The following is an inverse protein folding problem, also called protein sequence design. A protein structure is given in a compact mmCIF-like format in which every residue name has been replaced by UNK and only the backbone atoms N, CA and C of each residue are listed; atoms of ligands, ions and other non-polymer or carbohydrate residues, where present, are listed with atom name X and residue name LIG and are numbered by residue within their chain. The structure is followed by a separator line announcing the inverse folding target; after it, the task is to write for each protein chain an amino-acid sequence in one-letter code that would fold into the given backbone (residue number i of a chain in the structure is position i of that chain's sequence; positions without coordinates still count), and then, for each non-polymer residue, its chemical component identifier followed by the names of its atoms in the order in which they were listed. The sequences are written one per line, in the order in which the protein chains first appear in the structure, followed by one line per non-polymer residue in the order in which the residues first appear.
data_IF_061332294439
#
_entry.id   IF_061332294439
#
_cell.length_a   1.000
_cell.length_b   1.000
_cell.length_c   1.000
_cell.angle_alpha   90.00
_cell.angle_beta   90.00
_cell.angle_gamma   90.00
#
_symmetry.space_group_name_H-M   'P 1'
#
loop_
_entity.id
_entity.type
_entity.pdbx_description
1 polymer ?
#
# COMPACT_ATOMS: atom_id res chain seq x y z
N UNK A 1 -23.63 -4.29 8.23
CA UNK A 1 -23.37 -2.93 7.56
C UNK A 1 -22.11 -2.98 6.79
N UNK A 2 -21.99 -1.81 6.23
CA UNK A 2 -20.31 -1.21 5.84
C UNK A 2 -19.96 -0.86 7.45
N UNK A 3 -18.08 -1.22 7.24
CA UNK A 3 -17.77 -1.08 8.56
C UNK A 3 -17.34 0.26 9.02
N UNK A 4 -17.25 0.81 9.85
CA UNK A 4 -16.86 1.63 10.63
C UNK A 4 -15.85 2.53 10.08
N UNK A 5 -14.63 1.41 9.85
CA UNK A 5 -12.97 1.72 9.97
C UNK A 5 -12.75 0.82 9.18
N UNK A 6 -12.02 0.91 7.90
CA UNK A 6 -11.32 -0.11 6.86
C UNK A 6 -9.66 0.37 7.27
N UNK A 7 -8.79 -0.84 7.91
CA UNK A 7 -7.57 -0.74 7.99
C UNK A 7 -6.81 -1.20 6.69
N UNK A 8 -6.04 -0.48 6.27
CA UNK A 8 -5.43 -1.70 5.12
C UNK A 8 -3.79 -1.76 5.02
N UNK A 9 -3.74 -2.52 5.13
CA UNK A 9 -2.25 -2.96 5.51
C UNK A 9 -1.33 -3.78 3.88
N UNK A 10 -0.78 -3.27 3.27
CA UNK A 10 0.43 -3.91 2.28
C UNK A 10 0.89 -4.58 2.79
N UNK A 11 1.48 -5.99 2.35
CA UNK A 11 2.42 -6.91 2.27
C UNK A 11 3.40 -6.79 1.23
N UNK A 12 4.50 -6.95 2.05
CA UNK A 12 6.36 -6.94 1.04
C UNK A 12 6.20 -7.70 -0.43
N UNK A 13 5.23 -9.00 0.04
CA UNK A 13 5.24 -9.34 -1.55
C UNK A 13 4.91 -8.73 -2.66
N UNK A 14 4.58 -7.74 -2.44
CA UNK A 14 3.64 -6.89 -3.28
C UNK A 14 4.57 -5.50 -4.07
N UNK A 15 5.33 -5.53 -3.27
CA UNK A 15 6.44 -4.73 -3.55
C UNK A 15 7.51 -5.40 -4.63
N UNK A 16 7.69 -6.93 -4.24
CA UNK A 16 8.91 -7.45 -5.31
C UNK A 16 8.23 -7.99 -6.35
N UNK A 17 6.72 -8.13 -6.54
CA UNK A 17 6.16 -8.84 -7.85
C UNK A 17 5.87 -7.67 -9.07
N UNK A 18 5.50 -6.46 -8.36
CA UNK A 18 5.42 -5.23 -9.01
C UNK A 18 6.21 -3.97 -9.05
N UNK A 19 6.62 -3.34 -10.36
CA UNK A 19 7.01 -2.07 -10.35
C UNK A 19 6.37 -1.02 -9.08
N UNK A 20 7.53 -0.60 -8.80
CA UNK A 20 6.87 0.79 -7.28
C UNK A 20 5.50 1.64 -8.08
N UNK A 21 6.10 1.91 -8.98
CA UNK A 21 4.58 3.18 -9.80
C UNK A 21 3.48 2.85 -10.06
N UNK A 22 3.60 1.21 -10.33
CA UNK A 22 1.82 0.32 -10.76
C UNK A 22 1.46 -0.23 -9.51
N UNK A 23 2.06 -0.32 -8.57
CA UNK A 23 1.66 -0.98 -7.33
C UNK A 23 0.84 0.25 -6.99
N UNK A 24 1.40 2.21 -6.75
CA UNK A 24 0.82 3.38 -5.97
C UNK A 24 -0.36 3.34 -7.39
N UNK A 25 -0.45 3.33 -8.17
CA UNK A 25 -1.34 3.37 -9.02
C UNK A 25 -2.84 2.24 -8.57
N UNK A 26 -2.00 1.24 -8.44
CA UNK A 26 -3.39 0.36 -8.21
C UNK A 26 -3.88 0.40 -6.57
N UNK A 27 -3.33 0.94 -6.08
CA UNK A 27 -3.82 0.93 -4.32
C UNK A 27 -4.42 2.59 -4.53
N UNK A 28 -4.08 3.33 -5.11
CA UNK A 28 -4.93 4.36 -4.96
C UNK A 28 -6.34 4.20 -5.36
N UNK A 29 -6.56 3.75 -6.93
CA UNK A 29 -7.62 3.25 -7.36
C UNK A 29 -8.64 1.88 -6.37
N UNK A 30 -7.86 1.14 -6.07
CA UNK A 30 -8.77 0.60 -5.00
C UNK A 30 -9.47 1.69 -4.14
N UNK A 31 -7.99 2.43 -3.60
CA UNK A 31 -9.17 3.25 -1.87
C UNK A 31 -10.13 4.31 -2.93
N UNK A 32 -10.25 4.66 -4.05
CA UNK A 32 -10.80 5.42 -4.60
C UNK A 32 -12.28 4.43 -4.58
N UNK A 33 -12.35 2.97 -5.22
CA UNK A 33 -13.52 2.34 -5.27
C UNK A 33 -13.37 1.97 -3.84
N UNK A 34 -13.23 1.91 -2.56
CA UNK A 34 -13.58 1.50 -1.14
C UNK A 34 -14.25 2.89 -0.91
N UNK A 35 -13.54 4.57 -0.95
CA UNK A 35 -14.25 5.71 -0.85
C UNK A 35 -15.86 6.16 -1.54
N UNK A 36 -15.58 5.57 -2.55
CA UNK A 36 -16.84 5.49 -3.62
C UNK A 36 -18.48 4.20 -2.74
N UNK A 37 -17.94 2.94 -2.69
CA UNK A 37 -18.55 1.76 -2.28
C UNK A 37 -19.01 2.33 -0.75
N UNK A 38 -18.17 2.68 0.18
CA UNK A 38 -18.50 3.20 1.45
C UNK A 38 -18.18 4.36 2.20
N UNK A 39 -18.53 5.37 1.70
CA UNK A 39 -18.54 7.03 1.92
C UNK A 39 -18.57 7.39 3.41
N UNK A 40 -19.41 6.77 4.23
CA UNK A 40 -18.96 6.56 5.34
C UNK A 40 -17.80 5.99 6.55
N UNK A 41 -17.20 5.12 5.55
CA UNK A 41 -15.96 4.08 5.62
C UNK A 41 -15.00 4.94 6.65
N UNK A 42 -14.40 5.10 7.39
CA UNK A 42 -12.79 6.05 7.69
C UNK A 42 -11.91 4.85 7.49
N UNK A 43 -10.96 5.12 6.09
CA UNK A 43 -9.92 4.58 5.53
C UNK A 43 -8.97 4.84 6.41
N UNK A 44 -7.72 3.90 6.73
CA UNK A 44 -7.07 4.09 7.36
C UNK A 44 -5.62 3.05 6.61
N UNK A 45 -4.30 3.94 6.46
CA UNK A 45 -3.73 3.41 5.58
C UNK A 45 -2.32 3.02 7.00
N UNK A 46 -1.95 1.40 6.88
CA UNK A 46 -1.11 1.24 7.70
C UNK A 46 0.23 1.42 7.26
N UNK A 47 1.17 2.02 7.57
CA UNK A 47 2.42 2.52 6.87
C UNK A 47 3.32 0.99 6.83
N UNK A 48 3.53 0.48 5.73
CA UNK A 48 4.51 -0.77 5.41
C UNK A 48 5.73 -0.49 6.81
N UNK A 49 6.01 -1.46 7.27
CA UNK A 49 7.08 -1.54 7.93
C UNK A 49 8.66 -1.91 7.37
N UNK A 50 9.32 -1.15 7.55
CA UNK A 50 10.58 -1.63 7.28
C UNK A 50 11.17 -2.84 7.34
N UNK A 51 11.75 -3.62 6.40
CA UNK A 51 11.89 -5.40 6.23
C UNK A 51 13.53 -4.68 6.45
N UNK A 52 14.55 -5.64 7.18
CA UNK A 52 16.09 -5.59 7.01
C UNK A 52 16.23 -6.22 5.79
N UNK A 53 15.34 -7.30 5.26
CA UNK A 53 15.56 -8.17 3.98
C UNK A 53 14.28 -8.20 3.73
N UNK A 54 13.72 -7.87 2.23
CA UNK A 54 12.52 -8.45 1.63
C UNK A 54 13.18 -9.62 1.44
N UNK A 55 12.64 -10.62 1.76
CA UNK A 55 12.74 -12.19 1.50
C UNK A 55 12.14 -12.21 0.37
N UNK A 56 13.10 -12.79 -0.45
CA UNK A 56 12.53 -13.80 -1.81
C UNK A 56 13.08 -12.41 -3.34
N UNK A 57 14.01 -10.71 -2.45
CA UNK A 57 14.13 -9.76 -3.29
C UNK A 57 15.37 -10.11 -3.97
N UNK A 58 15.98 -9.97 -5.24
CA UNK A 58 16.87 -10.51 -5.52
C UNK A 58 17.91 -8.88 -5.80
N UNK A 59 17.12 -7.75 -5.36
CA UNK A 59 17.61 -6.08 -5.28
C UNK A 59 16.66 -5.53 -4.02
N UNK A 60 17.32 -5.73 -2.71
CA UNK A 60 16.43 -5.21 -1.42
C UNK A 60 16.34 -3.50 -1.98
N UNK A 61 17.62 -2.84 -2.27
CA UNK A 61 17.26 -1.52 -2.89
C UNK A 61 16.13 -1.06 -3.23
N UNK A 62 15.37 -1.98 -4.47
CA UNK A 62 14.63 -1.75 -4.93
C UNK A 62 13.01 -1.85 -4.21
N UNK A 63 12.86 -2.99 -3.10
CA UNK A 63 11.99 -3.03 -2.31
C UNK A 63 11.91 -1.75 -1.46
N UNK A 64 13.10 -1.61 -0.81
CA UNK A 64 13.07 -0.17 -0.23
C UNK A 64 12.53 1.30 -0.81
N UNK A 65 12.74 1.48 -1.96
CA UNK A 65 12.51 2.39 -3.30
C UNK A 65 11.00 2.24 -3.00
N UNK A 66 10.17 1.06 -3.45
CA UNK A 66 9.00 1.01 -3.63
C UNK A 66 8.00 0.77 -2.23
N UNK A 67 8.75 0.91 -1.11
CA UNK A 67 8.32 1.10 0.08
C UNK A 67 8.22 2.37 0.23
N UNK A 68 9.34 3.61 0.14
CA UNK A 68 9.09 4.60 0.70
C UNK A 68 8.21 5.24 -0.45
N UNK A 69 8.17 4.97 -1.32
CA UNK A 69 7.36 5.46 -2.66
C UNK A 69 5.59 5.71 -2.27
N UNK A 70 5.78 4.28 -1.65
CA UNK A 70 4.45 3.83 -1.29
C UNK A 70 3.54 4.11 -0.35
N UNK A 71 4.40 4.58 0.78
CA UNK A 71 4.56 4.91 2.18
C UNK A 71 4.44 6.82 1.49
N UNK A 72 4.77 7.51 1.32
CA UNK A 72 4.97 8.86 0.93
C UNK A 72 3.65 8.97 -0.23
N UNK A 73 3.04 8.54 -1.59
CA UNK A 73 2.01 8.61 -1.95
C UNK A 73 0.58 8.15 -0.99
N UNK A 74 0.62 7.23 -0.54
CA UNK A 74 -0.62 6.86 0.43
C UNK A 74 -0.66 7.63 1.91
N UNK A 75 0.58 8.24 2.42
CA UNK A 75 0.06 8.88 3.39
C UNK A 75 -0.82 10.16 3.51
N UNK A 76 -0.92 10.83 1.83
CA UNK A 76 -1.95 12.29 1.81
C UNK A 76 -3.49 11.23 1.42
N UNK A 77 -3.45 9.89 1.55
CA UNK A 77 -4.96 9.68 0.96
C UNK A 77 -5.44 9.88 2.56
#
# INVERSE_FOLDING_TARGET
GPPDVLVIYLCGKDLIRKPGKVLILQIVDDLNKFASVFPKTRIVWSALIPHLQWKSSHDPQRGDKAHRGVNREIARF
#
